data_IF_495666509261
#
_entry.id   IF_495666509261
#
_cell.length_a   1.000
_cell.length_b   1.000
_cell.length_c   1.000
_cell.angle_alpha   90.00
_cell.angle_beta   90.00
_cell.angle_gamma   90.00
#
_symmetry.space_group_name_H-M   'P 1'
#
loop_
_entity.id
_entity.type
_entity.pdbx_description
1 polymer ?
#
# COMPACT_ATOMS: atom_id res chain seq x y z
N UNK A 1 -22.82 31.80 -20.19
CA UNK A 1 -22.72 30.35 -19.68
C UNK A 1 -21.33 30.59 -19.23
N UNK A 2 -20.93 29.70 -18.23
CA UNK A 2 -19.24 29.59 -17.73
C UNK A 2 -18.61 28.48 -18.51
N UNK A 3 -17.11 28.84 -18.80
CA UNK A 3 -16.71 28.20 -19.71
C UNK A 3 -16.29 27.02 -18.98
N UNK A 4 -15.81 26.08 -19.73
CA UNK A 4 -15.97 24.63 -19.64
C UNK A 4 -14.14 24.85 -18.66
N UNK A 5 -12.67 25.82 -18.61
CA UNK A 5 -12.38 25.69 -18.08
C UNK A 5 -12.52 26.12 -16.34
N UNK A 6 -13.14 27.13 -16.90
CA UNK A 6 -13.95 28.51 -16.11
C UNK A 6 -14.19 27.31 -14.51
N UNK A 7 -15.25 26.17 -15.26
CA UNK A 7 -15.97 25.29 -14.17
C UNK A 7 -14.89 24.60 -13.68
N UNK A 8 -13.78 24.22 -14.12
CA UNK A 8 -13.12 23.43 -14.22
C UNK A 8 -11.66 24.15 -12.55
N UNK A 9 -11.81 25.08 -12.54
CA UNK A 9 -10.76 25.75 -12.13
C UNK A 9 -12.14 25.94 -10.82
N UNK A 10 -13.21 26.78 -10.55
CA UNK A 10 -14.03 26.81 -9.74
C UNK A 10 -14.09 25.43 -8.90
N UNK A 11 -13.86 24.11 -9.47
CA UNK A 11 -14.05 22.24 -8.63
C UNK A 11 -12.67 22.60 -7.47
N UNK A 12 -11.49 22.95 -8.50
CA UNK A 12 -10.17 23.10 -7.78
C UNK A 12 -10.43 24.16 -6.35
N UNK A 13 -11.05 25.29 -6.83
CA UNK A 13 -11.03 26.32 -5.39
C UNK A 13 -11.92 25.81 -4.85
N UNK A 14 -12.87 24.81 -4.82
CA UNK A 14 -13.53 24.24 -3.82
C UNK A 14 -13.60 22.97 -3.03
N UNK A 15 -12.31 22.74 -3.48
CA UNK A 15 -11.18 21.47 -2.93
C UNK A 15 -10.83 21.82 -1.78
N UNK A 16 -10.75 21.03 -1.05
CA UNK A 16 -10.30 21.33 0.51
C UNK A 16 -8.17 20.74 0.27
N UNK A 17 -7.64 22.26 1.12
CA UNK A 17 -6.55 21.90 0.62
C UNK A 17 -5.64 20.87 0.81
N UNK A 18 -4.60 20.39 0.19
CA UNK A 18 -4.00 19.11 0.98
C UNK A 18 -4.37 17.97 -0.41
N UNK A 19 -5.63 18.41 -1.12
CA UNK A 19 -6.35 16.84 -1.80
C UNK A 19 -6.07 16.68 -2.80
N UNK A 20 -5.52 15.53 -3.34
CA UNK A 20 -5.07 15.34 -4.56
C UNK A 20 -6.52 15.00 -5.27
N UNK A 21 -6.78 15.48 -6.49
CA UNK A 21 -7.91 15.36 -7.29
C UNK A 21 -7.50 14.26 -8.29
N UNK A 22 -8.27 13.04 -8.54
CA UNK A 22 -8.17 12.62 -9.87
C UNK A 22 -9.04 12.89 -11.05
N UNK A 23 -8.34 13.02 -11.67
CA UNK A 23 -9.44 13.47 -13.40
C UNK A 23 -10.41 12.77 -13.44
N UNK A 24 -9.81 11.17 -13.87
CA UNK A 24 -10.94 10.86 -13.75
C UNK A 24 -12.09 10.46 -13.09
N UNK A 25 -11.94 10.65 -11.68
CA UNK A 25 -12.68 10.66 -10.51
C UNK A 25 -13.85 12.43 -10.27
N UNK A 26 -13.21 13.35 -10.56
CA UNK A 26 -13.66 14.49 -11.38
C UNK A 26 -14.72 14.00 -12.29
N UNK A 27 -14.19 14.20 -13.34
CA UNK A 27 -15.56 13.61 -14.40
C UNK A 27 -16.55 12.38 -14.70
N UNK A 28 -16.16 11.78 -13.71
CA UNK A 28 -16.92 10.41 -13.67
C UNK A 28 -18.67 11.09 -12.45
N UNK A 29 -17.81 11.72 -11.54
CA UNK A 29 -18.59 12.58 -10.61
C UNK A 29 -19.61 14.55 -11.00
N UNK A 30 -18.66 14.84 -11.23
CA UNK A 30 -18.99 16.44 -11.72
C UNK A 30 -19.18 16.73 -13.64
N UNK A 31 -18.84 16.06 -14.68
CA UNK A 31 -18.14 16.26 -15.47
C UNK A 31 -18.96 15.65 -16.79
N UNK A 32 -19.67 14.56 -16.37
CA UNK A 32 -20.06 13.26 -17.19
C UNK A 32 -20.55 13.95 -18.43
N UNK A 33 -21.47 15.14 -18.51
CA UNK A 33 -22.18 15.80 -19.66
C UNK A 33 -21.05 16.70 -20.48
N UNK A 34 -20.01 16.58 -20.22
CA UNK A 34 -19.05 17.37 -20.80
C UNK A 34 -18.30 16.09 -21.55
N UNK A 35 -17.95 16.88 -23.14
CA UNK A 35 -17.28 15.25 -24.47
C UNK A 35 -15.83 15.48 -23.14
N UNK A 36 -15.95 13.66 -22.97
CA UNK A 36 -14.44 13.70 -22.27
C UNK A 36 -13.37 13.98 -22.68
N UNK A 37 -12.81 13.94 -24.21
CA UNK A 37 -11.59 14.46 -24.17
C UNK A 37 -11.32 16.05 -24.37
N UNK A 38 -12.66 16.33 -24.79
CA UNK A 38 -12.84 18.06 -24.17
C UNK A 38 -12.04 18.30 -23.28
N UNK A 39 -12.84 17.89 -22.33
CA UNK A 39 -12.87 17.70 -20.52
C UNK A 39 -11.23 17.38 -20.33
N UNK A 40 -10.38 16.17 -20.37
CA UNK A 40 -9.04 15.98 -20.17
C UNK A 40 -8.37 16.81 -20.80
N UNK A 41 -8.26 17.33 -22.61
CA UNK A 41 -7.59 18.67 -22.82
C UNK A 41 -7.56 19.53 -22.00
N UNK A 42 -8.67 20.36 -21.73
CA UNK A 42 -8.59 20.95 -20.61
C UNK A 42 -8.21 20.99 -19.27
N UNK A 43 -7.98 19.97 -18.59
CA UNK A 43 -7.35 19.40 -17.27
C UNK A 43 -5.66 19.86 -17.67
N UNK A 44 -5.56 19.10 -19.08
CA UNK A 44 -3.74 19.02 -19.45
C UNK A 44 -3.69 20.99 -19.54
N UNK A 45 -4.28 21.24 -20.67
CA UNK A 45 -4.36 22.74 -20.53
C UNK A 45 -3.69 23.52 -19.07
N UNK A 46 -4.79 23.70 -18.03
CA UNK A 46 -5.22 24.10 -16.98
C UNK A 46 -3.29 23.93 -15.90
N UNK A 47 -2.98 22.47 -16.42
CA UNK A 47 -1.84 22.35 -15.76
C UNK A 47 -0.38 22.52 -16.81
N UNK A 48 -0.72 22.53 -17.92
CA UNK A 48 0.16 23.68 -18.92
C UNK A 48 0.59 25.09 -18.62
N UNK A 49 -0.57 25.45 -18.42
CA UNK A 49 -0.52 26.91 -17.78
C UNK A 49 0.07 27.56 -16.62
N UNK A 50 0.05 26.20 -15.44
CA UNK A 50 0.39 26.38 -13.88
C UNK A 50 -0.66 26.96 -13.34
N UNK A 51 -1.91 26.48 -13.24
CA UNK A 51 -3.18 26.92 -12.55
C UNK A 51 -3.54 25.49 -11.88
N UNK A 52 -3.38 24.39 -12.31
CA UNK A 52 -3.01 23.29 -11.05
C UNK A 52 -2.04 22.65 -11.20
N UNK A 53 -1.08 21.94 -10.45
CA UNK A 53 -0.14 21.27 -10.35
C UNK A 53 -0.21 19.96 -10.46
N UNK A 54 -0.21 19.26 -11.79
CA UNK A 54 0.13 17.74 -12.27
C UNK A 54 1.39 16.94 -10.91
N UNK A 55 0.58 16.39 -10.13
CA UNK A 55 1.48 15.54 -8.96
C UNK A 55 1.99 13.87 -9.73
N UNK A 56 0.84 13.45 -10.34
CA UNK A 56 0.62 11.79 -11.04
C UNK A 56 0.11 12.15 -12.51
N UNK A 57 -0.07 10.29 -13.24
CA UNK A 57 -0.38 10.47 -14.34
C UNK A 57 -1.98 10.79 -13.63
N UNK A 58 -3.03 11.94 -14.60
CA UNK A 58 -4.33 11.62 -14.22
C UNK A 58 -4.32 12.40 -12.63
N UNK A 59 -3.36 12.77 -11.86
CA UNK A 59 -3.38 13.06 -10.50
C UNK A 59 -3.21 14.83 -10.73
N UNK A 60 -3.59 15.41 -9.97
CA UNK A 60 -3.50 16.88 -9.64
C UNK A 60 -3.81 17.67 -8.25
N UNK A 61 -2.62 18.85 -7.84
CA UNK A 61 -3.60 19.76 -6.69
C UNK A 61 -3.56 20.72 -7.05
N UNK A 62 -4.28 21.70 -6.09
CA UNK A 62 -4.43 23.25 -6.12
C UNK A 62 -3.06 23.75 -6.47
N UNK A 63 -2.77 24.40 -7.07
CA UNK A 63 -1.52 25.53 -6.86
C UNK A 63 -0.78 25.97 -5.89
N UNK A 64 -2.03 26.33 -4.86
CA UNK A 64 -1.62 26.86 -3.54
C UNK A 64 -0.83 25.56 -2.91
N UNK A 65 -1.44 24.28 -3.31
CA UNK A 65 -0.67 22.88 -2.07
C UNK A 65 0.90 22.83 -2.70
N UNK A 66 1.37 23.36 -4.22
CA UNK A 66 2.65 23.43 -4.60
C UNK A 66 3.85 23.77 -3.66
N UNK A 67 3.42 23.78 -2.80
CA UNK A 67 4.78 24.99 -1.88
C UNK A 67 5.01 23.41 -0.90
N UNK A 68 3.98 22.33 -0.58
CA UNK A 68 3.46 21.34 0.23
C UNK A 68 4.84 20.14 -0.11
N UNK A 69 5.13 19.19 1.22
CA UNK A 69 5.35 18.16 0.95
C UNK A 69 4.55 17.37 0.11
N UNK A 70 4.74 17.53 -1.44
CA UNK A 70 4.26 16.49 -2.54
C UNK A 70 4.23 14.92 -1.81
N UNK A 71 5.33 14.87 -1.66
CA UNK A 71 5.67 12.94 -1.18
C UNK A 71 4.48 12.47 -0.15
N UNK A 72 4.79 13.68 1.10
CA UNK A 72 3.10 13.57 1.58
C UNK A 72 1.72 12.92 1.31
N UNK A 73 1.67 14.36 0.79
CA UNK A 73 0.25 14.51 -0.08
C UNK A 73 -0.12 13.27 -1.08
N UNK A 74 0.61 12.79 -1.27
CA UNK A 74 0.77 11.40 -2.38
C UNK A 74 0.45 9.75 -1.18
N UNK A 75 1.34 10.27 -0.07
CA UNK A 75 0.86 9.20 0.81
C UNK A 75 -0.47 9.03 1.52
N UNK A 76 -1.07 10.45 2.13
CA UNK A 76 -2.00 10.11 2.67
C UNK A 76 -3.20 9.97 1.77
N UNK A 77 -2.99 10.52 0.06
CA UNK A 77 -4.30 10.07 -0.93
C UNK A 77 -3.84 8.52 -0.66
N UNK A 78 -3.18 7.99 -1.29
CA UNK A 78 -3.07 6.12 -1.19
C UNK A 78 -3.29 5.36 -0.19
N UNK A 79 -3.07 6.29 1.28
CA UNK A 79 -3.28 5.57 2.82
C UNK A 79 -4.81 5.60 2.86
N UNK A 80 -5.32 7.27 2.47
CA UNK A 80 -6.76 7.11 2.78
C UNK A 80 -7.18 8.18 4.57
N UNK A 81 -8.20 8.76 4.63
CA UNK A 81 -7.95 9.50 5.84
C UNK A 81 -7.38 8.84 7.12
N UNK A 82 -7.75 7.24 7.40
CA UNK A 82 -7.87 6.28 8.38
C UNK A 82 -6.63 5.55 8.34
N UNK A 83 -6.25 5.97 7.48
CA UNK A 83 -4.96 4.84 6.93
C UNK A 83 -5.39 3.35 6.56
N UNK A 84 -6.48 3.09 6.33
CA UNK A 84 -7.17 1.87 6.20
C UNK A 84 -7.01 1.79 5.00
N UNK A 85 -6.75 2.39 3.97
CA UNK A 85 -6.94 2.04 2.30
C UNK A 85 -5.51 1.61 1.69
N UNK A 86 -4.35 1.78 2.20
CA UNK A 86 -2.99 2.03 2.20
C UNK A 86 -1.94 0.84 3.32
N UNK A 87 -0.83 -0.07 2.29
CA UNK A 87 0.18 -0.26 3.26
C UNK A 87 1.35 -0.12 2.86
N UNK A 88 2.88 0.31 3.68
CA UNK A 88 3.67 0.07 3.27
C UNK A 88 4.46 -1.76 2.61
N UNK A 89 5.20 -1.46 1.93
CA UNK A 89 6.27 -2.47 1.89
C UNK A 89 7.53 -2.41 1.67
N UNK A 90 8.56 -3.44 1.72
CA UNK A 90 10.12 -3.23 1.99
C UNK A 90 10.32 -2.73 2.79
N UNK A 91 11.76 -1.69 2.92
CA UNK A 91 12.23 -0.61 3.90
C UNK A 91 11.17 0.06 4.96
N UNK A 92 10.41 0.53 4.02
CA UNK A 92 9.45 1.22 4.96
C UNK A 92 8.36 0.27 6.14
N UNK A 93 7.88 -0.85 5.01
CA UNK A 93 7.42 -1.89 6.30
C UNK A 93 8.70 -2.69 7.40
N UNK A 94 9.40 -2.65 7.24
CA UNK A 94 10.78 -3.17 8.31
C UNK A 94 10.90 -2.29 8.88
N UNK A 95 11.22 -0.68 8.79
CA UNK A 95 11.23 0.34 9.89
C UNK A 95 9.98 0.77 10.83
N UNK A 96 8.77 0.38 10.48
CA UNK A 96 7.53 0.16 10.51
C UNK A 96 7.84 -0.35 11.71
N UNK A 97 8.22 -1.75 11.97
CA UNK A 97 8.19 -2.83 13.12
C UNK A 97 9.68 -2.80 13.44
N UNK A 98 10.41 -1.81 12.96
CA UNK A 98 12.00 -1.47 13.72
C UNK A 98 12.86 -2.66 13.15
N UNK A 99 12.41 -3.84 12.72
CA UNK A 99 13.55 -4.58 12.11
C UNK A 99 14.86 -4.24 11.43
N UNK A 100 15.16 -3.25 10.67
CA UNK A 100 15.86 -2.76 10.41
C UNK A 100 16.00 -1.08 10.60
N UNK A 101 17.52 -0.61 10.61
CA UNK A 101 17.21 0.84 10.55
C UNK A 101 17.75 1.35 9.48
N UNK A 102 17.92 0.58 8.41
CA UNK A 102 18.75 1.72 6.98
C UNK A 102 17.28 2.44 6.78
N UNK A 103 17.55 3.35 5.63
CA UNK A 103 16.40 4.09 5.21
C UNK A 103 16.23 3.70 3.96
N UNK A 104 15.82 4.04 3.02
CA UNK A 104 15.19 4.33 1.85
C UNK A 104 14.54 5.64 1.38
N UNK A 105 15.02 5.95 0.29
CA UNK A 105 14.21 7.06 -0.32
C UNK A 105 12.79 7.09 -1.55
N UNK A 106 13.25 5.39 -1.49
CA UNK A 106 12.44 4.90 -3.04
C UNK A 106 11.17 4.07 -1.58
N UNK A 107 9.73 4.69 -2.27
CA UNK A 107 8.59 3.97 -1.31
C UNK A 107 8.20 3.05 -2.15
N UNK A 108 7.87 2.05 -1.54
CA UNK A 108 6.63 1.04 -1.97
C UNK A 108 5.64 0.55 -1.71
N UNK A 109 4.28 0.92 -1.72
CA UNK A 109 3.22 0.13 -1.13
C UNK A 109 1.67 -0.47 -1.74
N UNK A 110 1.27 -0.81 -1.54
CA UNK A 110 0.04 -1.46 -1.25
C UNK A 110 -1.41 -0.06 -1.19
N UNK A 111 -2.24 -0.21 -2.54
CA UNK A 111 -2.75 0.71 -2.01
C UNK A 111 -4.55 0.53 -2.64
N UNK A 112 -5.98 0.15 -2.15
CA UNK A 112 -6.71 0.33 -3.42
C UNK A 112 -7.46 0.95 -3.66
N UNK A 113 -6.76 2.24 -3.42
CA UNK A 113 -7.11 3.56 -4.75
C UNK A 113 -6.16 3.46 -5.69
N UNK A 114 -4.96 2.50 -5.49
CA UNK A 114 -4.81 2.39 -7.03
C UNK A 114 -5.84 1.07 -7.81
N UNK A 115 -6.14 2.06 -8.68
CA UNK A 115 -6.73 1.57 -10.60
C UNK A 115 -5.91 0.66 -11.14
N UNK A 116 -4.97 1.00 -11.35
CA UNK A 116 -3.70 -0.03 -11.91
C UNK A 116 -3.10 -0.76 -11.11
N UNK A 117 -2.76 -2.14 -12.00
CA UNK A 117 -1.69 -3.19 -11.32
C UNK A 117 -0.71 -2.63 -10.71
N UNK A 118 -0.14 -1.67 -11.04
CA UNK A 118 1.04 -0.60 -10.19
C UNK A 118 1.19 0.37 -11.10
N UNK A 119 1.55 1.58 -10.21
CA UNK A 119 1.68 2.61 -11.13
C UNK A 119 3.14 3.35 -10.17
N UNK A 120 3.55 4.27 -10.92
CA UNK A 120 5.01 4.85 -10.56
C UNK A 120 4.84 6.75 -10.13
N UNK A 121 5.23 6.97 -9.26
CA UNK A 121 5.16 8.63 -9.13
C UNK A 121 6.06 9.00 -8.18
N UNK A 122 7.23 9.82 -9.22
CA UNK A 122 8.39 9.69 -8.78
C UNK A 122 8.92 8.70 -7.93
N UNK A 123 9.46 8.73 -6.82
CA UNK A 123 10.06 7.70 -6.00
C UNK A 123 9.25 6.72 -5.27
N UNK A 124 7.90 6.71 -5.40
CA UNK A 124 6.99 5.93 -5.05
C UNK A 124 6.75 4.93 -5.88
N UNK A 125 6.41 3.66 -5.51
CA UNK A 125 5.52 2.27 -6.59
C UNK A 125 4.44 2.17 -5.47
N UNK A 126 3.33 2.29 -6.08
CA UNK A 126 1.77 1.91 -5.67
C UNK A 126 1.89 0.50 -6.47
N UNK A 127 1.25 -0.62 -5.82
CA UNK A 127 0.81 -1.84 -6.35
C UNK A 127 -0.95 -1.97 -5.79
N UNK A 128 -1.64 -2.07 -6.75
CA UNK A 128 -3.21 -2.57 -6.54
C UNK A 128 -3.00 -3.85 -5.98
N UNK A 129 -3.43 -4.18 -4.33
CA UNK A 129 -3.14 -5.62 -3.84
C UNK A 129 -4.49 -6.71 -4.56
N UNK A 130 -4.64 -7.44 -4.41
CA UNK A 130 -5.81 -8.59 -5.34
C UNK A 130 -7.20 -9.00 -4.17
N UNK A 131 -6.50 -8.62 -2.92
CA UNK A 131 -7.36 -8.38 -1.35
C UNK A 131 -7.49 -7.14 -1.21
N UNK A 132 -8.95 -6.73 -0.42
CA UNK A 132 -8.82 -5.77 0.02
C UNK A 132 -7.86 -5.46 1.79
N UNK A 133 -7.58 -4.06 1.53
CA UNK A 133 -6.85 -4.18 3.16
C UNK A 133 -7.89 -3.29 3.85
N UNK A 134 -8.65 -4.62 4.56
CA UNK A 134 -9.16 -4.45 5.62
C UNK A 134 -8.04 -4.67 6.70
N UNK A 135 -8.11 -4.20 8.23
CA UNK A 135 -7.12 -4.40 9.37
C UNK A 135 -6.70 -5.78 9.39
N UNK A 136 -7.31 -7.12 8.74
CA UNK A 136 -7.12 -8.19 9.40
C UNK A 136 -6.00 -8.58 7.54
N UNK A 137 -6.39 -8.54 6.65
CA UNK A 137 -5.93 -8.51 5.69
C UNK A 137 -4.72 -8.18 5.59
N UNK A 138 -4.64 -6.33 5.40
CA UNK A 138 -3.36 -6.18 6.10
C UNK A 138 -2.28 -6.87 6.80
N UNK A 139 -2.46 -7.26 8.41
CA UNK A 139 -1.58 -7.81 9.18
C UNK A 139 -1.29 -9.18 8.23
N UNK A 140 -1.98 -10.03 7.42
CA UNK A 140 -1.40 -10.98 6.98
C UNK A 140 -0.56 -10.84 5.81
N UNK A 141 -0.69 -9.67 5.12
CA UNK A 141 -0.19 -9.02 4.02
C UNK A 141 1.46 -8.43 4.23
N UNK A 142 1.56 -7.60 5.23
CA UNK A 142 2.36 -7.67 6.34
C UNK A 142 3.69 -8.58 6.60
N UNK A 143 2.89 -9.54 7.36
CA UNK A 143 4.13 -10.88 7.79
C UNK A 143 4.01 -11.54 6.43
N UNK A 144 3.42 -11.54 5.53
CA UNK A 144 3.93 -12.76 3.99
C UNK A 144 4.80 -12.18 3.76
N UNK A 145 5.23 -10.39 3.69
CA UNK A 145 6.23 -9.81 3.00
C UNK A 145 7.37 -9.69 3.70
N UNK A 146 7.25 -9.62 5.04
CA UNK A 146 8.17 -10.00 5.91
C UNK A 146 8.95 -11.37 6.24
N UNK A 147 7.98 -12.26 6.02
CA UNK A 147 8.39 -13.61 6.15
C UNK A 147 9.01 -14.15 4.74
N UNK A 148 8.49 -13.52 3.38
CA UNK A 148 9.11 -13.91 2.40
C UNK A 148 10.35 -13.53 2.21
N UNK A 149 10.53 -12.33 2.73
CA UNK A 149 12.06 -11.35 3.02
C UNK A 149 13.29 -11.50 3.51
N UNK A 150 12.86 -12.23 4.62
CA UNK A 150 13.64 -12.79 5.65
C UNK A 150 14.88 -12.44 5.62
N UNK A 151 15.27 -12.90 4.55
CA UNK A 151 16.76 -13.08 4.81
C UNK A 151 17.59 -12.02 4.08
N UNK A 152 16.61 -11.22 3.44
CA UNK A 152 16.86 -9.84 2.10
C UNK A 152 16.57 -8.54 2.91
N UNK A 153 16.11 -8.64 4.44
CA UNK A 153 16.04 -7.48 5.15
C UNK A 153 17.57 -7.33 5.82
N UNK A 154 18.02 -6.07 5.13
CA UNK A 154 19.20 -5.52 5.77
C UNK A 154 19.31 -5.15 7.00
N UNK A 155 20.77 -5.29 7.63
CA UNK A 155 20.75 -5.30 9.36
C UNK A 155 19.43 -5.52 9.38
N UNK A 156 19.37 -6.98 9.76
CA UNK A 156 17.99 -7.19 10.32
C UNK A 156 18.78 -7.31 11.82
N UNK A 157 17.43 -6.63 12.34
CA UNK A 157 17.38 -7.25 14.49
C UNK A 157 16.71 -8.33 14.21
N UNK A 158 17.14 -9.33 15.13
CA UNK A 158 16.99 -10.39 14.77
C UNK A 158 15.96 -10.85 16.82
N UNK A 159 16.18 -9.81 17.77
CA UNK A 159 15.52 -9.91 18.95
C UNK A 159 14.17 -8.73 18.46
N UNK A 160 14.26 -7.72 17.61
CA UNK A 160 12.81 -7.16 16.81
C UNK A 160 12.22 -7.91 16.23
N UNK A 161 12.29 -8.75 15.59
CA UNK A 161 11.76 -9.93 14.77
C UNK A 161 11.17 -10.54 15.47
N UNK A 162 11.84 -11.22 16.47
CA UNK A 162 11.46 -12.21 16.98
C UNK A 162 9.90 -11.66 17.78
N UNK A 163 9.94 -10.59 18.17
CA UNK A 163 8.87 -9.49 19.27
C UNK A 163 7.56 -9.17 18.40
N UNK A 164 8.44 -9.05 16.63
CA UNK A 164 7.66 -8.96 15.98
C UNK A 164 6.38 -10.57 15.71
N UNK A 165 7.20 -11.25 15.76
CA UNK A 165 6.84 -12.88 15.57
C UNK A 165 5.81 -12.67 16.25
N UNK A 166 5.92 -13.13 17.80
CA UNK A 166 5.08 -13.19 18.66
C UNK A 166 3.76 -11.92 18.82
N UNK A 167 3.93 -11.22 18.63
CA UNK A 167 2.71 -9.94 18.45
C UNK A 167 1.69 -10.70 17.30
N UNK A 168 2.44 -10.60 16.39
CA UNK A 168 1.74 -11.70 14.59
C UNK A 168 0.94 -12.77 15.66
N UNK A 169 1.66 -13.65 15.88
CA UNK A 169 1.24 -15.03 16.60
C UNK A 169 -0.09 -14.31 17.09
N UNK A 170 0.02 -13.80 18.34
CA UNK A 170 -1.03 -13.44 19.08
C UNK A 170 -2.09 -12.92 18.04
N UNK A 171 -2.59 -12.06 17.39
CA UNK A 171 -3.29 -11.24 16.66
C UNK A 171 -3.57 -12.11 15.31
N UNK A 172 -3.30 -13.44 15.05
CA UNK A 172 -3.44 -14.16 14.19
C UNK A 172 -4.88 -14.05 13.76
N UNK A 173 -5.63 -13.71 12.33
CA UNK A 173 -6.83 -14.62 11.96
C UNK A 173 -6.64 -15.62 10.57
N UNK A 174 -7.45 -17.01 10.66
CA UNK A 174 -6.73 -18.12 9.76
C UNK A 174 -7.76 -17.63 8.91
N UNK A 175 -9.06 -17.04 9.33
CA UNK A 175 -10.01 -16.79 7.68
C UNK A 175 -9.12 -15.77 6.80
N UNK A 176 -8.61 -14.46 7.60
CA UNK A 176 -7.80 -13.34 6.77
C UNK A 176 -6.63 -13.98 6.05
N UNK A 177 -6.06 -15.13 7.09
CA UNK A 177 -4.90 -15.70 6.09
C UNK A 177 -5.44 -16.79 5.12
N UNK A 178 -6.37 -17.17 4.95
CA UNK A 178 -6.87 -18.16 3.96
C UNK A 178 -7.39 -17.19 2.41
N UNK A 179 -8.06 -16.22 2.97
CA UNK A 179 -8.34 -15.01 1.92
C UNK A 179 -7.19 -14.75 1.10
N UNK A 180 -6.09 -13.91 2.01
CA UNK A 180 -5.15 -13.52 1.12
C UNK A 180 -4.08 -14.61 0.66
N UNK A 181 -3.91 -15.29 0.99
CA UNK A 181 -3.07 -17.04 0.47
C UNK A 181 -3.65 -17.40 -1.15
N UNK A 182 -5.05 -17.50 -0.81
CA UNK A 182 -5.97 -17.62 -2.30
C UNK A 182 -5.92 -16.81 -2.88
N UNK A 183 -6.24 -15.35 -2.91
CA UNK A 183 -5.62 -14.45 -3.74
C UNK A 183 -4.73 -13.70 -4.31
N UNK A 184 -3.31 -13.61 -2.87
CA UNK A 184 -2.03 -13.51 -3.53
C UNK A 184 -1.13 -14.66 -3.53
N UNK A 185 -0.11 -14.43 -4.57
CA UNK A 185 0.89 -15.37 -4.80
C UNK A 185 2.12 -15.54 -3.71
N UNK A 186 2.36 -16.44 -3.00
CA UNK A 186 3.96 -16.02 -2.17
C UNK A 186 4.03 -17.63 -2.49
N UNK A 187 5.55 -17.85 -1.98
CA UNK A 187 6.67 -18.64 -2.28
C UNK A 187 6.04 -19.87 -0.86
N UNK A 188 5.39 -20.91 -1.04
CA UNK A 188 5.38 -21.75 -0.58
C UNK A 188 6.09 -22.19 0.88
N UNK A 189 7.49 -21.93 0.33
CA UNK A 189 8.63 -21.56 1.82
C UNK A 189 7.97 -20.47 3.03
N UNK A 190 7.54 -19.52 2.07
CA UNK A 190 7.07 -18.29 3.32
C UNK A 190 6.01 -18.74 4.19
N UNK A 191 4.83 -19.34 3.37
CA UNK A 191 3.47 -20.05 4.12
C UNK A 191 4.30 -21.08 5.11
N UNK A 192 5.29 -21.60 4.97
CA UNK A 192 5.79 -23.24 5.87
C UNK A 192 6.29 -21.80 7.49
N UNK A 193 7.12 -21.09 6.55
CA UNK A 193 7.75 -20.09 7.55
C UNK A 193 6.79 -19.44 8.78
N UNK A 194 5.59 -18.87 7.84
CA UNK A 194 4.62 -18.24 8.89
C UNK A 194 3.75 -19.24 9.89
N UNK A 195 3.58 -20.39 9.22
CA UNK A 195 3.03 -21.56 10.10
C UNK A 195 4.33 -22.00 11.59
N UNK A 196 5.38 -21.95 11.35
CA UNK A 196 6.49 -22.34 12.05
C UNK A 196 6.05 -21.51 13.13
N UNK A 197 6.24 -20.17 12.91
CA UNK A 197 5.93 -19.02 13.77
C UNK A 197 4.78 -19.62 14.72
N UNK A 198 3.34 -19.85 13.94
CA UNK A 198 2.22 -19.89 15.04
C UNK A 198 2.56 -21.05 15.88
N UNK A 199 2.94 -22.08 15.15
CA UNK A 199 2.97 -23.83 15.89
C UNK A 199 4.16 -23.38 16.89
N UNK A 200 5.14 -23.05 16.88
CA UNK A 200 6.23 -21.95 18.13
C UNK A 200 5.29 -20.97 18.76
N UNK A 201 4.57 -20.43 19.18
CA UNK A 201 3.65 -19.75 19.86
C UNK A 201 2.22 -20.59 19.85
N UNK A 202 2.19 -21.79 19.77
CA UNK A 202 0.67 -22.82 20.07
C UNK A 202 -0.70 -22.00 19.29
N UNK A 203 -0.26 -21.43 18.39
CA UNK A 203 -1.77 -20.68 18.01
C UNK A 203 -2.43 -21.82 16.68
N UNK A 204 -3.52 -22.25 16.88
CA UNK A 204 -4.53 -22.35 15.71
C UNK A 204 -4.32 -22.59 14.57
N UNK A 205 -4.04 -23.11 13.36
CA UNK A 205 -3.91 -22.64 11.82
C UNK A 205 -4.25 -23.76 11.19
N UNK A 206 -4.97 -23.35 9.63
CA UNK A 206 -5.12 -24.37 8.44
C UNK A 206 -3.86 -23.75 7.58
N UNK A 207 -2.63 -23.66 8.05
CA UNK A 207 -1.83 -23.45 6.51
C UNK A 207 -1.21 -24.57 5.80
N UNK A 208 -1.26 -25.72 6.61
CA UNK A 208 -1.01 -26.77 6.06
C UNK A 208 -1.46 -27.27 4.56
N UNK A 209 -3.03 -26.61 4.56
CA UNK A 209 -4.00 -26.61 3.07
C UNK A 209 -3.20 -26.09 1.96
N UNK A 210 -1.98 -25.24 1.80
CA UNK A 210 -1.25 -24.28 1.28
C UNK A 210 0.04 -24.98 1.16
N UNK A 211 0.30 -26.13 2.24
CA UNK A 211 2.20 -27.09 1.74
C UNK A 211 2.03 -28.49 1.29
N UNK A 212 3.14 -28.86 0.73
CA UNK A 212 3.10 -30.21 0.26
C UNK A 212 3.49 -30.90 1.42
N UNK A 213 2.84 -32.11 1.74
CA UNK A 213 2.80 -33.25 2.38
C UNK A 213 4.45 -33.65 2.23
N UNK A 214 4.84 -33.61 1.01
CA UNK A 214 6.06 -33.82 0.64
C UNK A 214 7.07 -33.70 0.73
N UNK A 215 6.53 -32.37 1.28
CA UNK A 215 8.06 -31.28 1.17
C UNK A 215 8.60 -30.77 2.27
N UNK A 216 9.92 -30.71 2.25
CA UNK A 216 10.43 -30.31 3.14
C UNK A 216 10.89 -28.16 2.67
N UNK A 217 10.51 -27.58 3.48
CA UNK A 217 10.60 -26.28 3.27
C UNK A 217 11.61 -25.69 4.24
N UNK A 218 12.83 -25.77 4.17
CA UNK A 218 13.85 -24.57 4.53
C UNK A 218 12.99 -23.91 4.92
N UNK A 219 12.84 -23.51 6.10
CA UNK A 219 12.71 -22.16 6.77
C UNK A 219 13.49 -21.45 7.81
N UNK A 220 13.57 -20.04 8.07
CA UNK A 220 14.50 -19.57 8.99
C UNK A 220 14.54 -20.38 10.59
N UNK A 221 15.64 -19.84 11.10
CA UNK A 221 15.30 -20.36 12.72
C UNK A 221 15.70 -18.96 13.47
N UNK A 222 14.69 -18.72 14.20
CA UNK A 222 14.40 -17.62 15.10
C UNK A 222 14.35 -17.98 16.09
N UNK A 223 15.04 -17.34 17.71
CA UNK A 223 14.19 -17.43 18.87
C UNK A 223 13.04 -16.93 19.89
N UNK A 224 13.00 -17.96 19.85
CA UNK A 224 11.53 -17.28 21.06
C UNK A 224 12.25 -16.56 22.07
N UNK A 225 10.62 -15.43 22.17
CA UNK A 225 10.90 -14.83 23.27
C UNK A 225 10.91 -15.42 24.58
N UNK A 226 11.81 -15.56 25.63
CA UNK A 226 10.63 -15.68 26.85
C UNK A 226 9.94 -15.22 27.05
N UNK A 227 9.21 -16.00 28.17
CA UNK A 227 7.32 -15.26 28.58
C UNK A 227 7.42 -13.97 29.38
#
# INVERSE_FOLDING_TARGET
IMKNRDKILDYFDNVADGTIVSANDMYEHGFVRMNQEAFFRAVERLSDEGEIIRVGRGMYIKKSDAQGDITELLLNYFFGEDNSSGMFTGIHLYNKYSLTNVKSDSISLYSNVCKQSVCHIGNIEVKRPAVELDFDNTRIIEAMEIFQNYFNIPELDKTKFARYAKQFARGYDDGAAVTVLRSMKYKKRSIAFMKKVLDTYKVPNTLSQFLSNASHYKVPTFNKLAR
#
